data_IF_994652767047
#
_entry.id   IF_994652767047
#
_cell.length_a   1.000
_cell.length_b   1.000
_cell.length_c   1.000
_cell.angle_alpha   90.00
_cell.angle_beta   90.00
_cell.angle_gamma   90.00
#
_symmetry.space_group_name_H-M   'P 1'
#
loop_
_entity.id
_entity.type
_entity.pdbx_description
1 polymer ?
#
# COMPACT_ATOMS: atom_id res chain seq x y z
N UNK A 1 18.61 -4.69 -21.15
CA UNK A 1 18.05 -5.29 -19.44
C UNK A 1 16.97 -6.22 -20.33
N UNK A 2 16.19 -6.97 -19.78
CA UNK A 2 15.40 -7.43 -20.22
C UNK A 2 13.84 -6.83 -19.69
N UNK A 3 12.86 -7.07 -20.33
CA UNK A 3 11.52 -6.51 -19.74
C UNK A 3 11.34 -7.24 -18.48
N UNK A 4 10.49 -6.71 -17.59
CA UNK A 4 9.70 -7.37 -16.96
C UNK A 4 8.14 -7.08 -16.93
N UNK A 5 7.68 -8.44 -17.85
CA UNK A 5 6.42 -8.04 -17.99
C UNK A 5 5.27 -8.66 -16.87
N UNK A 6 4.18 -7.48 -16.92
CA UNK A 6 3.05 -7.79 -16.07
C UNK A 6 1.57 -8.47 -16.85
N UNK A 7 1.21 -10.05 -15.99
CA UNK A 7 0.90 -10.60 -17.10
C UNK A 7 -0.61 -10.25 -16.30
N UNK A 8 -0.67 -10.44 -14.85
CA UNK A 8 -2.11 -10.53 -14.29
C UNK A 8 -1.86 -9.68 -12.82
N UNK A 9 -3.00 -9.29 -12.09
CA UNK A 9 -3.38 -8.71 -10.76
C UNK A 9 -4.11 -9.00 -10.26
N UNK A 10 -4.29 -9.46 -9.19
CA UNK A 10 -5.62 -9.60 -8.48
C UNK A 10 -5.59 -9.54 -6.87
N UNK A 11 -7.14 -9.26 -6.28
CA UNK A 11 -6.66 -8.72 -4.77
C UNK A 11 -7.81 -9.48 -3.93
N UNK A 12 -7.70 -9.48 -2.73
CA UNK A 12 -9.50 -10.59 -2.18
C UNK A 12 -9.74 -8.35 -1.79
N UNK A 13 -11.22 -8.35 -1.77
CA UNK A 13 -11.88 -7.24 -1.01
C UNK A 13 -11.28 -7.15 -0.06
N UNK A 14 -11.51 -5.69 0.77
CA UNK A 14 -10.67 -5.32 1.90
C UNK A 14 -11.70 -4.88 2.55
N UNK A 15 -11.33 -6.24 3.80
CA UNK A 15 -12.38 -6.08 4.84
C UNK A 15 -12.03 -5.77 6.00
N UNK A 16 -13.27 -4.93 6.81
CA UNK A 16 -12.77 -3.71 8.20
C UNK A 16 -12.17 -4.80 8.96
N UNK A 17 -10.88 -4.10 9.40
CA UNK A 17 -9.84 -4.55 9.90
C UNK A 17 -9.73 -4.53 11.87
N UNK A 18 -11.02 -5.03 12.26
CA UNK A 18 -11.05 -5.21 13.26
C UNK A 18 -11.97 -6.75 13.99
N UNK A 19 -11.13 -7.48 14.75
CA UNK A 19 -11.86 -8.56 15.43
C UNK A 19 -13.00 -8.53 15.93
N UNK A 20 -13.81 -9.67 15.29
CA UNK A 20 -15.24 -9.83 16.24
C UNK A 20 -15.61 -8.80 14.78
N UNK A 21 -15.81 -8.02 14.32
CA UNK A 21 -16.20 -7.32 13.62
C UNK A 21 -16.14 -7.53 11.60
N UNK A 22 -14.86 -7.24 11.52
CA UNK A 22 -14.64 -7.03 9.75
C UNK A 22 -14.85 -8.97 8.95
N UNK A 23 -15.86 -8.62 8.38
CA UNK A 23 -15.86 -10.15 7.68
C UNK A 23 -14.46 -11.50 7.15
N UNK A 24 -13.16 -10.20 7.16
CA UNK A 24 -12.62 -11.59 7.21
C UNK A 24 -11.30 -11.61 8.13
N UNK A 25 -12.37 -10.92 9.66
CA UNK A 25 -11.11 -11.21 10.30
C UNK A 25 -12.01 -12.55 11.29
N UNK A 26 -10.36 -13.40 11.42
CA UNK A 26 -10.40 -14.57 12.01
C UNK A 26 -10.25 -15.70 10.98
N UNK A 27 -10.13 -14.96 9.26
CA UNK A 27 -9.61 -15.93 8.25
C UNK A 27 -7.54 -16.20 8.39
N UNK A 28 -6.86 -17.50 8.76
CA UNK A 28 -5.57 -17.29 8.54
C UNK A 28 -5.01 -16.14 7.68
N UNK A 29 -3.75 -15.96 7.80
CA UNK A 29 -3.05 -14.73 6.79
C UNK A 29 -2.30 -15.39 5.60
N UNK A 30 -2.48 -16.76 6.05
CA UNK A 30 -1.63 -17.43 5.04
C UNK A 30 -3.01 -18.33 4.06
N UNK A 31 -4.00 -18.16 4.27
CA UNK A 31 -5.09 -18.54 3.52
C UNK A 31 -5.65 -17.71 3.41
N UNK A 32 -5.44 -16.82 3.47
CA UNK A 32 -5.88 -14.83 2.51
C UNK A 32 -4.95 -14.66 1.61
N UNK A 33 -3.58 -14.95 1.65
CA UNK A 33 -2.56 -15.10 1.01
C UNK A 33 -2.74 -16.13 -0.30
N UNK A 34 -3.45 -17.31 -0.03
CA UNK A 34 -3.59 -18.70 -0.81
C UNK A 34 -4.69 -18.19 -1.79
N UNK A 35 -5.56 -17.49 -1.21
CA UNK A 35 -7.02 -17.33 -2.18
C UNK A 35 -5.94 -16.44 -3.28
N UNK A 36 -5.62 -15.60 -3.44
CA UNK A 36 -5.11 -14.61 -4.73
C UNK A 36 -4.08 -15.30 -5.09
N UNK A 37 -3.21 -16.25 -4.88
CA UNK A 37 -2.27 -16.79 -5.21
C UNK A 37 -3.29 -17.94 -6.15
N UNK A 38 -3.83 -19.15 -5.56
CA UNK A 38 -4.93 -19.85 -6.57
C UNK A 38 -5.36 -19.28 -7.81
N UNK A 39 -6.34 -17.95 -7.23
CA UNK A 39 -6.77 -17.32 -8.45
C UNK A 39 -5.75 -16.81 -9.68
N UNK A 40 -4.36 -16.72 -9.52
CA UNK A 40 -3.77 -16.05 -10.53
C UNK A 40 -3.18 -17.05 -11.21
N UNK A 41 -3.22 -18.57 -10.13
CA UNK A 41 -2.46 -19.62 -10.91
C UNK A 41 -3.77 -20.18 -12.24
N UNK A 42 -5.13 -20.05 -11.10
CA UNK A 42 -6.26 -20.53 -12.22
C UNK A 42 -6.90 -19.44 -13.35
N UNK A 43 -6.19 -18.15 -13.41
CA UNK A 43 -6.65 -17.73 -14.08
C UNK A 43 -5.76 -17.66 -15.27
N UNK A 44 -4.09 -17.80 -14.89
CA UNK A 44 -3.34 -17.76 -16.50
C UNK A 44 -2.74 -19.01 -17.04
N UNK A 45 -3.70 -20.14 -16.20
CA UNK A 45 -2.73 -21.58 -16.75
C UNK A 45 -1.13 -21.46 -16.28
N UNK A 46 -0.96 -21.12 -15.17
CA UNK A 46 0.79 -21.30 -15.07
C UNK A 46 1.05 -22.39 -14.41
N UNK A 47 1.88 -23.25 -15.04
CA UNK A 47 2.38 -24.47 -14.56
C UNK A 47 3.31 -23.94 -12.97
N UNK A 48 2.40 -24.16 -12.09
CA UNK A 48 3.34 -23.51 -10.47
C UNK A 48 4.52 -24.21 -9.96
N UNK A 49 4.86 -24.99 -11.07
CA UNK A 49 6.60 -25.32 -10.71
C UNK A 49 7.68 -24.36 -11.51
N UNK A 50 7.20 -23.89 -12.30
CA UNK A 50 7.90 -22.94 -13.24
C UNK A 50 8.19 -21.18 -12.37
N UNK A 51 7.65 -21.03 -11.40
CA UNK A 51 7.42 -20.50 -10.43
C UNK A 51 8.66 -20.40 -9.70
N UNK A 52 9.71 -19.46 -10.04
CA UNK A 52 10.71 -19.29 -9.29
C UNK A 52 10.96 -18.84 -7.87
N UNK A 53 10.03 -17.41 -7.97
CA UNK A 53 10.55 -17.06 -6.37
C UNK A 53 8.60 -16.50 -5.90
N UNK A 54 8.40 -16.19 -4.89
CA UNK A 54 7.22 -15.60 -4.41
C UNK A 54 7.74 -14.49 -3.27
N UNK A 55 7.86 -13.20 -4.18
CA UNK A 55 8.41 -11.74 -2.86
C UNK A 55 7.49 -11.38 -2.16
N UNK A 56 7.28 -11.60 -0.94
CA UNK A 56 5.25 -11.19 -0.34
C UNK A 56 5.31 -10.12 0.75
N UNK A 57 4.71 -8.78 0.62
CA UNK A 57 5.00 -7.69 1.65
C UNK A 57 4.23 -7.75 2.68
N UNK A 58 4.81 -8.15 4.17
CA UNK A 58 3.98 -7.80 5.07
C UNK A 58 4.74 -6.96 6.31
N UNK A 59 3.97 -5.73 6.70
CA UNK A 59 4.61 -5.34 7.90
C UNK A 59 4.54 -5.43 9.46
N UNK A 60 3.91 -6.80 9.55
CA UNK A 60 3.86 -7.44 10.56
C UNK A 60 4.26 -8.80 10.90
N UNK A 61 4.98 -8.75 10.68
CA UNK A 61 5.92 -10.59 10.48
C UNK A 61 6.23 -10.90 12.29
N UNK A 62 4.68 -11.13 12.36
CA UNK A 62 4.46 -11.60 14.36
C UNK A 62 3.35 -12.51 13.76
N UNK A 63 3.42 -13.64 15.11
CA UNK A 63 1.99 -14.77 15.45
C UNK A 63 2.01 -15.14 13.86
N UNK A 64 0.62 -15.44 13.77
CA UNK A 64 0.39 -16.19 12.32
C UNK A 64 0.50 -15.28 10.67
N UNK A 65 1.21 -14.15 10.62
CA UNK A 65 2.00 -13.39 9.85
C UNK A 65 3.40 -13.63 9.47
N UNK A 66 3.96 -14.49 10.54
CA UNK A 66 5.29 -14.99 10.62
C UNK A 66 4.97 -15.68 9.74
N UNK A 67 7.02 -16.63 9.85
CA UNK A 67 7.11 -17.51 9.15
C UNK A 67 6.94 -18.11 7.69
N UNK A 68 7.77 -16.65 6.79
CA UNK A 68 7.56 -16.66 5.58
C UNK A 68 6.45 -16.56 4.94
N UNK A 69 5.24 -15.63 5.26
CA UNK A 69 4.02 -15.85 4.49
C UNK A 69 3.78 -16.04 3.23
N UNK A 70 4.58 -15.67 2.46
CA UNK A 70 4.47 -16.07 0.78
C UNK A 70 4.55 -17.36 0.48
N UNK A 71 5.41 -18.03 1.38
CA UNK A 71 5.66 -19.32 0.87
C UNK A 71 5.18 -20.12 1.45
N UNK A 72 4.90 -19.87 2.88
CA UNK A 72 3.53 -20.46 3.28
C UNK A 72 2.14 -20.55 2.98
N UNK A 73 1.90 -19.37 2.22
CA UNK A 73 0.66 -18.94 1.35
C UNK A 73 0.70 -19.67 0.27
N UNK A 74 1.70 -19.97 -0.94
CA UNK A 74 2.03 -20.79 -1.57
C UNK A 74 1.58 -21.99 -1.72
N UNK A 75 2.41 -22.86 -0.96
CA UNK A 75 2.08 -23.94 -0.14
C UNK A 75 0.32 -24.11 0.21
N UNK A 76 -0.25 -23.17 0.80
CA UNK A 76 -1.36 -23.03 1.33
C UNK A 76 -2.54 -23.10 -0.54
N UNK A 77 -1.73 -22.64 -1.00
CA UNK A 77 -2.70 -22.51 -2.53
C UNK A 77 -2.76 -23.49 -3.24
N UNK A 78 -1.73 -24.58 -3.01
CA UNK A 78 -1.29 -26.00 -3.78
C UNK A 78 -0.18 -25.87 -5.12
N UNK A 79 0.45 -24.81 -4.66
CA UNK A 79 1.95 -24.78 -5.25
C UNK A 79 2.48 -25.70 -5.57
N UNK A 80 3.63 -25.85 -6.20
CA UNK A 80 4.52 -27.21 -6.07
C UNK A 80 5.62 -26.32 -5.06
N UNK A 81 6.22 -27.87 -4.55
CA UNK A 81 7.00 -27.40 -3.49
C UNK A 81 8.62 -26.98 -4.07
N UNK A 82 8.64 -26.79 -5.34
CA UNK A 82 9.75 -25.93 -6.28
C UNK A 82 9.63 -24.73 -5.88
N UNK A 83 8.20 -24.12 -6.18
CA UNK A 83 7.92 -22.71 -6.04
C UNK A 83 8.84 -21.90 -4.41
N UNK A 84 9.82 -21.69 -4.81
CA UNK A 84 10.20 -20.44 -3.71
C UNK A 84 9.61 -20.00 -3.03
N UNK A 85 10.46 -18.66 -1.93
CA UNK A 85 9.34 -17.49 -1.20
C UNK A 85 10.56 -16.56 -0.41
N UNK A 86 10.04 -15.53 0.06
CA UNK A 86 10.20 -14.85 0.69
C UNK A 86 9.55 -13.53 0.86
N UNK A 87 9.49 -13.71 2.34
CA UNK A 87 8.83 -12.23 2.81
C UNK A 87 9.86 -11.15 3.75
N UNK A 88 9.10 -10.09 2.94
CA UNK A 88 9.50 -8.61 3.51
C UNK A 88 8.94 -7.68 3.91
N UNK A 89 9.49 -6.50 4.78
CA UNK A 89 9.25 -5.71 5.85
C UNK A 89 9.57 -4.23 4.85
N UNK A 90 9.08 -3.40 4.51
CA UNK A 90 9.05 -1.89 4.05
C UNK A 90 8.03 -1.35 4.59
N UNK A 91 7.61 -1.67 5.77
CA UNK A 91 6.21 -1.25 6.17
C UNK A 91 4.93 -0.66 5.33
N UNK A 92 4.36 0.53 5.11
CA UNK A 92 3.65 0.80 4.03
C UNK A 92 4.06 0.20 2.71
N UNK A 93 5.44 0.85 2.34
CA UNK A 93 6.22 0.48 1.19
C UNK A 93 6.18 -0.76 0.69
N UNK A 94 5.76 -2.10 1.18
CA UNK A 94 6.35 -3.71 0.90
C UNK A 94 5.62 -4.17 -0.22
N UNK A 95 4.22 -4.09 -0.19
CA UNK A 95 3.73 -4.81 -1.78
C UNK A 95 4.13 -4.06 -3.15
N UNK A 96 4.79 -2.24 -3.33
CA UNK A 96 5.23 -2.45 -4.05
C UNK A 96 6.84 -2.49 -3.90
N UNK A 97 6.97 -2.69 -2.96
CA UNK A 97 8.94 -2.99 -2.93
C UNK A 97 9.16 -4.60 -3.58
N UNK A 98 7.83 -5.27 -2.99
CA UNK A 98 7.97 -6.83 -3.53
C UNK A 98 7.87 -6.88 -5.04
N UNK A 99 7.39 -6.19 -5.83
CA UNK A 99 6.80 -5.97 -7.13
C UNK A 99 8.36 -5.37 -7.76
N UNK A 100 8.71 -4.47 -7.53
CA UNK A 100 10.01 -3.78 -7.49
C UNK A 100 11.26 -4.83 -7.86
N UNK A 101 11.34 -6.07 -6.81
CA UNK A 101 12.02 -6.90 -6.55
C UNK A 101 11.93 -7.91 -7.39
N UNK A 102 10.55 -8.40 -7.69
CA UNK A 102 10.25 -9.44 -8.60
C UNK A 102 10.70 -8.99 -10.36
N UNK A 103 10.84 -7.87 -10.24
CA UNK A 103 11.01 -7.18 -11.62
C UNK A 103 12.42 -6.57 -11.96
N UNK A 104 13.34 -6.40 -10.92
CA UNK A 104 14.64 -6.86 -10.91
C UNK A 104 14.95 -8.33 -10.90
N UNK A 105 14.60 -8.94 -9.94
CA UNK A 105 15.41 -10.31 -10.95
C UNK A 105 15.06 -10.75 -11.83
N UNK A 106 13.96 -10.78 -12.63
CA UNK A 106 13.33 -10.66 -14.45
C UNK A 106 14.53 -9.90 -15.10
N UNK A 107 14.50 -8.44 -14.75
CA UNK A 107 15.29 -7.66 -15.60
C UNK A 107 16.85 -7.93 -15.53
N UNK A 108 17.51 -8.86 -14.46
CA UNK A 108 18.70 -9.10 -14.32
C UNK A 108 19.05 -10.49 -14.84
N UNK A 109 18.03 -11.12 -15.70
CA UNK A 109 18.15 -12.76 -15.89
C UNK A 109 17.90 -13.47 -14.90
N UNK A 110 18.23 -13.09 -13.58
CA UNK A 110 17.66 -14.34 -12.65
C UNK A 110 16.70 -15.41 -12.51
N UNK A 111 15.70 -14.88 -12.43
CA UNK A 111 14.39 -15.11 -12.83
C UNK A 111 13.45 -15.17 -14.00
N UNK A 112 12.79 -16.20 -14.57
CA UNK A 112 11.69 -15.77 -15.51
C UNK A 112 10.28 -15.86 -14.95
N UNK A 113 9.75 -16.10 -13.88
CA UNK A 113 8.59 -16.36 -13.48
C UNK A 113 8.46 -15.80 -11.65
N UNK A 114 7.67 -14.84 -11.43
CA UNK A 114 7.97 -14.34 -10.39
C UNK A 114 6.67 -13.72 -10.09
N UNK A 115 6.14 -14.74 -8.62
CA UNK A 115 4.70 -13.93 -7.96
C UNK A 115 5.28 -12.45 -6.82
N UNK A 116 5.01 -11.36 -7.02
CA UNK A 116 4.82 -10.39 -5.93
C UNK A 116 3.53 -9.95 -5.90
N UNK A 117 3.62 -9.98 -4.16
CA UNK A 117 2.37 -9.84 -3.36
C UNK A 117 2.49 -9.08 -2.15
N UNK A 118 1.30 -9.47 -1.37
CA UNK A 118 1.37 -8.78 0.49
C UNK A 118 0.20 -9.49 0.66
N UNK A 119 -0.04 -9.44 1.73
CA UNK A 119 -1.23 -9.80 2.90
C UNK A 119 -0.47 -9.00 4.18
N UNK A 120 -1.70 -8.16 4.47
CA UNK A 120 -1.97 -7.48 6.02
C UNK A 120 -3.21 -8.34 6.91
N UNK A 121 -3.43 -8.65 8.14
CA UNK A 121 -4.52 -8.65 9.03
C UNK A 121 -4.71 -7.91 9.78
N UNK A 122 -5.27 -7.07 9.55
CA UNK A 122 -5.34 -5.39 10.76
C UNK A 122 -6.32 -6.22 11.93
N UNK A 123 -7.04 -7.01 11.52
CA UNK A 123 -7.81 -7.25 12.49
C UNK A 123 -7.79 -8.34 13.97
N UNK A 124 -5.91 -8.94 13.14
CA UNK A 124 -5.31 -9.92 14.32
C UNK A 124 -5.55 -8.63 15.60
N UNK A 125 -5.46 -9.62 16.76
CA UNK A 125 -5.23 -9.62 18.05
C UNK A 125 -3.98 -9.35 18.49
N UNK A 126 -2.66 -8.85 19.09
CA UNK A 126 -1.77 -8.58 19.79
C UNK A 126 -0.75 -8.28 18.78
N UNK A 127 -0.74 -7.46 17.80
CA UNK A 127 -0.08 -6.92 16.28
C UNK A 127 0.97 -6.09 17.32
N UNK A 128 0.40 -5.47 18.18
CA UNK A 128 1.60 -3.99 18.48
C UNK A 128 1.01 -4.43 20.19
N UNK A 129 2.76 -4.69 20.37
CA UNK A 129 2.79 -5.52 22.03
C UNK A 129 2.92 -4.33 23.19
N UNK A 130 2.85 -4.76 23.75
CA UNK A 130 2.33 -3.53 25.24
C UNK A 130 3.06 -2.39 25.21
N UNK A 131 2.48 -1.20 25.19
CA UNK A 131 3.76 0.18 25.47
C UNK A 131 3.29 0.59 24.18
N UNK A 132 4.29 1.88 23.72
CA UNK A 132 3.67 3.12 22.83
C UNK A 132 4.75 2.05 21.45
N UNK A 133 4.26 2.10 20.29
CA UNK A 133 4.68 1.67 19.61
C UNK A 133 6.28 2.33 18.69
N UNK A 134 7.50 2.32 19.05
CA UNK A 134 8.64 2.77 18.64
C UNK A 134 9.35 2.50 17.57
N UNK A 135 9.65 2.72 16.73
CA UNK A 135 10.67 2.25 15.12
C UNK A 135 11.91 1.80 15.66
N UNK A 136 12.32 2.90 16.61
CA UNK A 136 13.73 2.41 17.51
C UNK A 136 13.68 1.27 17.86
N UNK A 137 12.89 0.90 18.84
CA UNK A 137 12.63 -0.58 19.59
C UNK A 137 13.83 -0.45 20.67
N UNK A 138 13.88 0.91 21.22
CA UNK A 138 14.43 1.09 22.66
C UNK A 138 16.02 1.37 22.01
N UNK A 139 16.55 1.53 20.68
CA UNK A 139 17.77 1.98 20.16
C UNK A 139 18.01 3.55 20.77
N UNK A 140 18.27 4.15 21.87
CA UNK A 140 18.30 5.32 22.55
C UNK A 140 19.47 6.03 21.73
N UNK A 141 20.28 5.36 21.49
CA UNK A 141 21.15 6.60 20.27
C UNK A 141 20.53 6.37 19.13
N UNK A 142 19.97 6.26 18.33
CA UNK A 142 19.06 6.56 17.41
C UNK A 142 18.00 7.02 17.08
N UNK A 143 17.51 7.16 18.52
CA UNK A 143 16.33 8.04 18.97
C UNK A 143 17.09 9.33 18.69
N UNK A 144 18.14 9.72 19.48
CA UNK A 144 18.89 10.87 19.85
C UNK A 144 19.23 11.72 18.43
N UNK A 145 19.23 10.91 17.60
CA UNK A 145 19.71 10.73 16.22
C UNK A 145 19.18 11.58 14.79
N UNK A 146 18.05 10.49 14.79
CA UNK A 146 16.74 10.81 14.36
C UNK A 146 15.32 10.13 14.84
N UNK A 147 14.94 11.37 15.65
CA UNK A 147 13.76 11.02 16.51
C UNK A 147 12.23 10.52 15.28
N UNK A 148 11.76 9.40 15.64
CA UNK A 148 10.70 8.84 15.03
C UNK A 148 9.69 9.44 16.15
N UNK A 149 8.48 10.01 15.22
CA UNK A 149 6.92 10.36 16.13
C UNK A 149 6.14 9.13 15.77
N UNK A 150 4.98 9.13 16.36
CA UNK A 150 3.96 8.29 15.76
C UNK A 150 2.89 9.05 14.00
N UNK A 151 2.82 8.33 13.90
CA UNK A 151 2.85 8.53 12.13
C UNK A 151 1.61 9.48 11.80
N UNK A 152 0.49 10.03 13.02
CA UNK A 152 -1.06 10.42 12.34
C UNK A 152 -0.25 12.26 13.47
N UNK A 153 0.96 12.39 14.28
CA UNK A 153 1.39 13.25 14.70
C UNK A 153 2.60 14.08 13.78
N UNK A 154 3.11 12.66 13.09
CA UNK A 154 3.69 13.36 11.66
C UNK A 154 3.11 13.67 10.66
N UNK A 155 1.81 13.14 10.35
CA UNK A 155 0.86 14.03 9.02
C UNK A 155 0.31 15.16 9.81
N UNK A 156 0.12 15.77 11.16
CA UNK A 156 -0.51 17.03 11.66
C UNK A 156 0.66 17.76 11.76
N UNK A 157 2.02 17.69 11.81
CA UNK A 157 3.09 18.32 11.78
C UNK A 157 3.58 18.75 10.35
N UNK A 158 3.53 17.39 9.40
CA UNK A 158 3.00 18.10 7.86
C UNK A 158 2.30 19.02 7.54
N UNK A 159 0.96 18.64 8.03
CA UNK A 159 0.12 19.60 7.36
C UNK A 159 0.16 21.19 7.78
N UNK A 160 0.32 21.10 9.35
CA UNK A 160 1.07 22.36 9.86
C UNK A 160 2.15 23.28 9.34
N UNK A 161 3.57 22.73 8.66
CA UNK A 161 4.25 22.82 8.09
C UNK A 161 3.85 23.47 6.18
N UNK A 162 3.58 23.14 5.90
CA UNK A 162 3.16 22.63 4.41
C UNK A 162 1.67 23.69 3.85
N UNK A 163 0.81 24.44 5.06
CA UNK A 163 -0.14 25.08 4.95
C UNK A 163 -1.42 24.39 4.75
N UNK A 164 -1.30 23.32 5.17
CA UNK A 164 -2.26 22.24 4.29
C UNK A 164 -3.66 22.32 5.55
N UNK A 165 -4.53 22.82 5.11
CA UNK A 165 -5.95 22.99 6.16
C UNK A 165 -6.91 21.61 6.52
N UNK A 166 -7.36 22.22 7.77
CA UNK A 166 -8.62 20.85 8.18
C UNK A 166 -9.42 20.79 6.96
N UNK A 167 -10.10 21.80 6.38
CA UNK A 167 -10.80 21.75 4.95
C UNK A 167 -10.11 20.83 4.41
N UNK A 168 -8.86 21.19 3.58
CA UNK A 168 -8.47 20.42 2.07
C UNK A 168 -7.89 18.87 2.48
N UNK A 169 -7.82 18.54 4.46
CA UNK A 169 -8.00 17.43 4.27
C UNK A 169 -9.15 16.31 4.41
N UNK A 170 -10.43 17.22 4.69
CA UNK A 170 -11.35 16.67 4.60
C UNK A 170 -12.15 16.80 3.34
N UNK A 171 -11.55 17.91 2.29
CA UNK A 171 -12.27 17.73 0.91
C UNK A 171 -11.83 16.44 0.41
N UNK A 172 -10.04 16.12 0.92
CA UNK A 172 -9.68 15.06 -0.31
C UNK A 172 -10.33 13.79 0.24
N UNK A 173 -10.24 13.75 1.72
CA UNK A 173 -11.14 12.59 2.17
C UNK A 173 -12.69 12.05 1.32
N UNK A 174 -13.00 13.27 1.17
CA UNK A 174 -14.75 13.55 0.93
C UNK A 174 -14.50 12.73 -0.42
N UNK A 175 -13.51 13.52 -1.21
CA UNK A 175 -13.56 13.28 -2.79
C UNK A 175 -12.97 11.20 -2.82
N UNK A 176 -12.04 11.09 -2.09
CA UNK A 176 -11.83 9.85 -2.15
C UNK A 176 -13.03 8.85 -1.56
N UNK A 177 -13.74 9.27 -1.19
CA UNK A 177 -15.50 8.48 -0.73
C UNK A 177 -16.35 8.48 -1.78
N UNK A 178 -16.54 9.74 -2.60
CA UNK A 178 -16.88 9.36 -4.08
C UNK A 178 -16.42 8.83 -5.44
N UNK A 179 -15.08 9.10 -5.27
CA UNK A 179 -14.52 8.37 -6.09
C UNK A 179 -14.79 6.79 -5.79
N UNK A 180 -14.38 6.29 -4.78
CA UNK A 180 -14.52 4.72 -4.13
C UNK A 180 -16.05 4.33 -5.15
N UNK A 181 -17.08 5.11 -4.22
CA UNK A 181 -18.42 4.69 -4.36
C UNK A 181 -18.86 4.32 -6.17
N UNK A 182 -18.45 5.39 -6.38
CA UNK A 182 -18.31 4.94 -8.38
C UNK A 182 -17.82 4.57 -9.08
N UNK A 183 -16.55 4.57 -8.56
CA UNK A 183 -15.41 3.19 -8.81
C UNK A 183 -16.03 1.74 -8.40
N UNK A 184 -17.12 1.28 -7.45
CA UNK A 184 -17.77 0.10 -7.07
C UNK A 184 -19.07 0.48 -8.27
N UNK A 185 -19.64 1.36 -7.73
CA UNK A 185 -21.22 1.10 -8.98
C UNK A 185 -20.78 1.05 -10.27
N UNK A 186 -19.78 1.29 -10.90
CA UNK A 186 -19.47 1.02 -12.29
C UNK A 186 -18.30 -0.33 -12.49
N UNK A 187 -17.94 -1.19 -11.25
CA UNK A 187 -17.78 -2.27 -11.56
C UNK A 187 -15.71 -2.11 -12.37
N UNK A 188 -15.29 -0.98 -11.58
CA UNK A 188 -14.18 -1.09 -12.16
C UNK A 188 -12.72 -1.80 -11.56
N UNK A 189 -13.27 -2.64 -10.34
CA UNK A 189 -12.75 -3.27 -9.35
C UNK A 189 -12.91 -4.86 -9.95
N UNK A 190 -14.13 -4.93 -10.68
CA UNK A 190 -14.26 -6.25 -10.99
C UNK A 190 -13.63 -7.46 -11.44
N UNK A 191 -12.33 -7.08 -12.40
CA UNK A 191 -11.50 -7.98 -13.10
C UNK A 191 -10.46 -7.90 -11.86
N UNK A 192 -9.93 -7.42 -11.41
CA UNK A 192 -9.34 -7.61 -10.06
C UNK A 192 -9.57 -8.33 -8.76
N UNK A 193 -10.68 -8.23 -8.66
CA UNK A 193 -11.20 -8.70 -7.17
C UNK A 193 -11.34 -10.61 -7.38
N UNK A 194 -10.76 -11.37 -6.01
CA UNK A 194 -10.99 -12.36 -5.76
C UNK A 194 -12.00 -12.54 -4.78
N UNK A 195 -13.12 -13.57 -4.90
CA UNK A 195 -14.03 -13.72 -3.52
C UNK A 195 -13.06 -14.93 -2.73
N UNK A 196 -13.76 -13.87 -1.08
CA UNK A 196 -13.20 -14.98 -0.04
C UNK A 196 -14.00 -15.90 0.79
N UNK A 197 -13.74 -17.33 0.35
CA UNK A 197 -14.41 -18.34 1.28
C UNK A 197 -13.84 -18.79 2.46
N UNK A 198 -14.38 -19.38 3.71
CA UNK A 198 -14.07 -20.02 4.53
C UNK A 198 -13.91 -21.25 4.25
N UNK A 199 -13.23 -21.92 4.80
CA UNK A 199 -13.05 -23.63 5.07
C UNK A 199 -14.21 -24.79 5.07
N UNK A 200 -15.38 -24.07 5.16
CA UNK A 200 -16.41 -24.47 5.66
C UNK A 200 -16.94 -24.29 3.55
N UNK A 201 -16.50 -23.40 3.04
CA UNK A 201 -16.82 -22.91 1.51
C UNK A 201 -18.18 -22.10 1.70
N UNK A 202 -18.36 -21.20 2.71
CA UNK A 202 -19.09 -20.43 2.49
C UNK A 202 -18.52 -18.70 2.00
N UNK A 203 -18.98 -18.10 1.85
CA UNK A 203 -18.42 -16.98 1.27
C UNK A 203 -18.38 -16.11 2.22
N UNK A 204 -17.37 -15.58 2.76
CA UNK A 204 -17.02 -14.44 3.75
C UNK A 204 -16.86 -13.06 2.91
N UNK A 205 -16.07 -13.00 1.83
CA UNK A 205 -16.60 -10.90 1.60
C UNK A 205 -16.20 -11.60 -0.24
N UNK A 206 -17.07 -10.68 -0.60
CA UNK A 206 -17.02 -10.51 -2.32
C UNK A 206 -17.09 -9.29 -2.69
N UNK A 207 -17.42 -8.15 -1.79
CA UNK A 207 -16.72 -6.81 -2.03
C UNK A 207 -16.60 -6.12 -1.05
N UNK A 208 -15.82 -4.46 -1.69
CA UNK A 208 -15.10 -3.63 -0.59
C UNK A 208 -16.42 -3.67 0.70
N UNK A 209 -16.01 -3.76 1.74
CA UNK A 209 -16.77 -3.87 3.31
C UNK A 209 -16.42 -2.39 3.87
N UNK A 210 -15.38 -1.98 3.56
CA UNK A 210 -14.99 -0.39 4.15
C UNK A 210 -15.64 0.76 3.61
N UNK A 211 -16.11 1.52 2.66
CA UNK A 211 -15.99 2.64 1.55
C UNK A 211 -17.51 3.02 2.67
N UNK A 212 -17.53 4.45 2.73
CA UNK A 212 -18.84 4.88 3.62
C UNK A 212 -18.98 6.04 2.38
N UNK A 213 -19.89 5.30 1.34
CA UNK A 213 -20.13 6.25 0.09
C UNK A 213 -21.24 7.26 0.53
N UNK A 214 -22.14 7.80 1.98
CA UNK A 214 -22.54 8.48 2.70
C UNK A 214 -21.81 9.65 3.20
N UNK A 215 -20.47 9.76 3.16
CA UNK A 215 -19.82 10.78 3.40
C UNK A 215 -20.15 12.41 3.23
N UNK A 216 -20.41 13.13 3.83
CA UNK A 216 -20.33 14.37 3.53
C UNK A 216 -19.61 15.88 4.15
N UNK A 217 -19.13 16.91 3.52
CA UNK A 217 -18.20 17.38 4.48
C UNK A 217 -18.58 18.12 5.67
N UNK A 218 -20.05 18.01 5.85
CA UNK A 218 -20.36 18.40 7.28
C UNK A 218 -20.19 17.30 8.29
N UNK A 219 -20.30 16.04 8.00
CA UNK A 219 -19.98 15.04 8.78
C UNK A 219 -18.61 14.95 9.23
N UNK A 220 -17.57 15.07 7.68
CA UNK A 220 -16.49 15.21 8.32
C UNK A 220 -15.86 16.61 9.36
N UNK A 221 -16.48 17.58 8.97
CA UNK A 221 -16.05 18.47 9.72
C UNK A 221 -16.45 18.51 11.35
N UNK A 222 -17.49 18.19 11.48
CA UNK A 222 -17.87 17.76 12.74
C UNK A 222 -16.85 16.64 13.29
N UNK A 223 -15.99 15.94 12.79
CA UNK A 223 -15.05 14.93 13.66
C UNK A 223 -14.13 15.68 13.98
N UNK A 224 -13.69 14.90 16.13
CA UNK A 224 -12.56 15.83 16.30
C UNK A 224 -11.71 15.29 15.77
N UNK A 225 -10.25 15.80 15.67
CA UNK A 225 -8.81 15.35 15.75
C UNK A 225 -8.44 14.30 16.49
N UNK A 226 -7.84 12.89 16.06
CA UNK A 226 -7.73 12.07 16.21
C UNK A 226 -6.39 11.88 17.40
N UNK A 227 -5.38 12.89 16.98
CA UNK A 227 -4.23 12.93 17.36
C UNK A 227 -3.42 13.49 18.74
N UNK A 228 -4.68 14.89 19.08
CA UNK A 228 -4.20 15.48 20.10
C UNK A 228 -3.43 14.82 21.37
N UNK A 229 -4.07 14.24 21.84
CA UNK A 229 -3.95 12.83 23.04
C UNK A 229 -2.81 11.83 22.43
N UNK A 230 -2.81 11.84 22.01
CA UNK A 230 -1.53 10.65 21.18
C UNK A 230 -0.29 11.44 21.10
N UNK A 231 -0.38 12.59 20.57
CA UNK A 231 1.07 13.55 20.68
C UNK A 231 1.74 13.72 22.00
N UNK A 232 0.86 13.77 22.74
CA UNK A 232 1.00 13.95 24.35
C UNK A 232 1.32 12.68 25.41
N UNK A 233 1.59 11.63 24.70
CA UNK A 233 1.61 10.34 25.75
C UNK A 233 2.82 9.82 25.66
N UNK A 234 3.31 9.50 26.90
CA UNK A 234 4.94 9.48 27.01
C UNK A 234 5.08 8.03 26.81
N UNK A 235 6.80 7.83 26.06
CA UNK A 235 7.17 7.08 25.36
C UNK A 235 8.53 6.62 26.18
N UNK A 236 8.83 6.87 26.94
CA UNK A 236 9.72 6.55 27.60
C UNK A 236 9.75 6.70 29.58
N UNK A 237 10.62 6.38 30.14
CA UNK A 237 10.27 6.80 31.84
C UNK A 237 11.01 8.26 31.56
N UNK A 238 11.68 8.80 31.30
CA UNK A 238 11.52 10.52 31.31
C UNK A 238 10.09 11.35 31.00
N UNK A 239 9.29 10.73 30.42
CA UNK A 239 7.99 11.45 30.21
C UNK A 239 8.33 11.87 28.62
N UNK A 240 9.25 11.84 28.03
CA UNK A 240 9.41 11.76 26.26
C UNK A 240 7.79 11.38 25.87
N UNK A 241 7.54 13.12 25.00
CA UNK A 241 6.24 11.89 24.22
C UNK A 241 6.67 12.45 22.67
N UNK A 242 5.35 11.62 22.03
CA UNK A 242 5.61 11.96 20.52
C UNK A 242 5.66 13.16 19.81
N UNK A 243 5.08 14.33 20.86
CA UNK A 243 5.05 15.77 20.19
C UNK A 243 6.70 16.08 20.26
N UNK A 244 7.13 16.05 21.35
CA UNK A 244 8.58 16.09 21.87
C UNK A 244 9.57 15.72 20.29
N UNK A 245 9.67 14.25 20.26
CA UNK A 245 9.91 13.77 19.38
C UNK A 245 10.00 14.59 18.06
N UNK A 246 9.30 15.20 17.48
CA UNK A 246 8.73 16.51 15.96
C UNK A 246 9.97 17.55 16.74
N UNK A 247 9.32 17.90 18.03
CA UNK A 247 10.12 19.43 18.31
C UNK A 247 11.15 19.59 18.79
N UNK A 248 11.70 18.21 18.71
CA UNK A 248 13.36 18.01 18.93
C UNK A 248 14.03 18.65 17.60
N UNK A 249 13.35 18.37 15.95
CA UNK A 249 13.78 19.26 15.24
C UNK A 249 13.45 20.43 14.74
N UNK A 250 12.07 20.03 15.26
CA UNK A 250 11.12 21.70 14.58
C UNK A 250 10.50 22.23 16.24
N UNK A 251 11.66 22.95 16.81
CA UNK A 251 11.38 23.54 18.11
C UNK A 251 10.11 24.75 18.22
N UNK A 252 10.18 25.38 16.99
CA UNK A 252 9.30 26.66 16.58
C UNK A 252 7.86 26.10 16.29
N UNK A 253 7.60 24.62 16.26
CA UNK A 253 6.30 23.99 15.51
C UNK A 253 4.90 24.20 16.17
N UNK A 254 4.22 24.97 16.30
CA UNK A 254 2.86 24.90 16.97
C UNK A 254 2.09 23.66 15.97
N UNK A 255 1.98 22.54 16.41
CA UNK A 255 1.06 21.30 16.06
C UNK A 255 -0.93 21.59 15.56
N UNK A 256 -0.67 22.07 14.48
CA UNK A 256 -2.37 22.18 14.28
C UNK A 256 -2.95 20.66 13.96
N UNK A 257 -3.70 20.31 14.88
CA UNK A 257 -4.63 18.70 14.61
C UNK A 257 -5.58 19.17 13.51
N UNK A 258 -5.39 18.32 12.51
CA UNK A 258 -6.23 18.25 11.80
C UNK A 258 -7.24 16.76 10.99
N UNK A 259 -6.04 15.80 11.30
CA UNK A 259 -6.51 14.31 10.81
C UNK A 259 -7.37 13.72 11.70
N UNK A 260 -8.54 12.99 11.60
CA UNK A 260 -8.92 12.17 12.32
C UNK A 260 -9.66 10.67 11.11
N UNK A 261 -10.41 9.91 11.68
CA UNK A 261 -10.84 8.87 11.14
C UNK A 261 -11.57 8.34 9.45
N UNK A 262 -12.20 9.88 9.23
CA UNK A 262 -12.36 10.08 8.01
C UNK A 262 -11.77 10.82 7.15
N UNK A 263 -10.61 11.15 7.47
CA UNK A 263 -9.39 11.64 6.47
C UNK A 263 -7.53 10.97 6.85
N UNK A 264 -7.81 10.28 7.09
CA UNK A 264 -7.02 9.27 7.49
C UNK A 264 -7.24 7.38 7.02
N UNK A 265 -6.49 6.75 6.46
CA UNK A 265 -6.64 5.26 6.30
C UNK A 265 -7.17 4.46 6.67
N UNK A 266 -8.29 3.75 6.23
CA UNK A 266 -9.37 3.02 7.02
C UNK A 266 -8.18 1.81 7.12
N UNK A 267 -8.42 1.05 8.59
CA UNK A 267 -7.79 -0.32 9.01
C UNK A 267 -8.41 -1.44 8.60
N UNK A 268 -7.97 -2.55 8.06
CA UNK A 268 -8.40 -3.27 7.30
C UNK A 268 -7.89 -4.59 6.75
N UNK A 269 -8.57 -5.39 6.40
CA UNK A 269 -7.53 -6.67 6.29
C UNK A 269 -7.74 -7.15 4.78
N UNK A 270 -6.46 -8.08 3.94
CA UNK A 270 -6.36 -7.79 2.67
C UNK A 270 -5.23 -8.34 1.98
N UNK A 271 -5.42 -8.82 1.18
CA UNK A 271 -4.15 -9.14 -0.19
C UNK A 271 -4.51 -9.19 -1.40
N UNK A 272 -3.08 -9.03 -1.82
CA UNK A 272 -2.76 -8.76 -3.01
C UNK A 272 -2.15 -9.90 -4.03
N UNK A 273 -1.87 -10.16 -4.81
CA UNK A 273 -0.78 -10.62 -5.66
C UNK A 273 -0.45 -10.13 -7.16
N UNK A 274 0.59 -10.16 -7.77
CA UNK A 274 1.04 -9.53 -9.79
C UNK A 274 2.21 -10.63 -10.39
N UNK A 275 1.74 -11.22 -11.06
CA UNK A 275 2.01 -12.35 -11.62
C UNK A 275 2.94 -11.90 -12.50
N UNK A 276 4.48 -11.63 -12.79
CA UNK A 276 5.52 -11.56 -13.96
C UNK A 276 6.14 -12.14 -14.26
N UNK A 277 6.48 -12.07 -15.91
CA UNK A 277 7.35 -12.80 -15.97
C UNK A 277 8.51 -12.57 -17.22
N UNK A 278 9.71 -13.25 -17.50
CA UNK A 278 10.60 -12.57 -18.55
C UNK A 278 9.31 -12.74 -19.99
N UNK A 279 9.96 -11.83 -21.30
CA UNK A 279 9.48 -11.55 -21.91
C UNK A 279 9.16 -13.23 -23.16
N UNK A 280 10.67 -14.15 -22.75
CA UNK A 280 11.03 -15.21 -22.76
C UNK A 280 9.84 -16.66 -22.57
N UNK A 281 9.77 -16.38 -21.26
CA UNK A 281 8.97 -16.91 -20.45
C UNK A 281 7.27 -17.05 -20.98
N UNK A 282 6.78 -15.88 -21.30
CA UNK A 282 5.84 -15.65 -21.54
C UNK A 282 5.52 -15.59 -23.12
N UNK A 283 6.49 -15.77 -23.96
CA UNK A 283 6.34 -16.05 -25.31
C UNK A 283 5.77 -17.65 -25.39
N UNK A 284 7.38 -18.41 -24.51
CA UNK A 284 7.21 -19.74 -24.73
C UNK A 284 6.15 -20.49 -24.35
N UNK A 285 5.03 -19.89 -23.19
CA UNK A 285 4.32 -20.37 -22.58
C UNK A 285 2.44 -19.60 -22.88
N UNK A 286 2.59 -19.14 -24.02
CA UNK A 286 1.36 -18.29 -24.89
C UNK A 286 0.67 -16.95 -23.53
N UNK A 287 1.66 -16.73 -22.40
CA UNK A 287 0.99 -15.89 -21.52
C UNK A 287 1.13 -14.64 -22.25
N UNK A 288 -0.23 -13.46 -21.78
CA UNK A 288 -0.58 -12.47 -22.40
C UNK A 288 -0.25 -11.46 -21.37
N UNK A 289 0.94 -10.25 -21.86
CA UNK A 289 1.22 -9.42 -20.95
C UNK A 289 -0.20 -8.04 -21.17
N UNK A 290 0.33 -7.73 -19.75
CA UNK A 290 -0.99 -6.89 -19.80
C UNK A 290 -0.33 -5.31 -19.85
N UNK A 291 0.87 -5.75 -19.36
CA UNK A 291 1.86 -4.29 -18.78
C UNK A 291 3.49 -4.58 -18.97
N UNK A 292 4.41 -3.52 -18.49
CA UNK A 292 5.23 -4.13 -18.24
C UNK A 292 6.49 -2.84 -17.25
N UNK A 293 6.91 -3.21 -16.72
CA UNK A 293 7.26 -2.15 -15.76
C UNK A 293 8.41 -1.67 -16.26
N UNK A 294 8.26 -0.13 -16.49
CA UNK A 294 9.30 0.69 -16.60
C UNK A 294 11.03 1.24 -15.90
N UNK A 295 9.91 1.85 -14.90
CA UNK A 295 11.17 2.12 -14.00
C UNK A 295 10.81 2.06 -12.72
N UNK A 296 12.05 1.69 -11.47
CA UNK A 296 11.51 1.29 -10.26
C UNK A 296 12.62 2.52 -9.70
N UNK A 297 12.31 3.07 -8.44
CA UNK A 297 13.01 3.70 -7.44
C UNK A 297 12.60 3.60 -6.14
N UNK A 298 13.59 3.62 -5.14
CA UNK A 298 13.40 3.66 -3.42
C UNK A 298 14.09 5.12 -3.15
N UNK A 299 13.31 5.81 -2.38
CA UNK A 299 13.79 7.28 -1.82
C UNK A 299 13.74 7.04 -0.29
N UNK A 300 14.47 7.92 0.89
CA UNK A 300 14.83 8.28 2.08
C UNK A 300 14.19 9.28 1.94
N UNK A 301 13.76 9.66 3.04
CA UNK A 301 13.42 11.52 3.52
C UNK A 301 13.88 11.53 4.66
N UNK A 302 13.40 12.71 5.63
CA UNK A 302 13.20 12.83 6.87
C UNK A 302 12.92 11.91 7.92
N UNK A 303 13.32 10.79 8.68
CA UNK A 303 12.45 9.56 9.82
C UNK A 303 11.40 10.42 9.99
N UNK A 304 11.99 11.76 11.09
CA UNK A 304 11.02 13.05 12.04
C UNK A 304 9.10 12.87 11.32
N UNK A 305 9.64 13.79 10.27
CA UNK A 305 8.13 13.96 9.71
C UNK A 305 6.96 12.88 8.93
N UNK A 306 8.43 11.33 8.37
CA UNK A 306 8.11 10.07 8.04
C UNK A 306 7.32 10.45 6.91
N UNK A 307 6.71 11.10 6.40
CA UNK A 307 5.71 11.18 5.10
C UNK A 307 5.76 11.65 3.80
N UNK A 308 6.96 12.37 3.83
CA UNK A 308 7.84 13.85 2.42
C UNK A 308 8.25 13.20 1.36
N UNK A 309 8.51 11.68 1.76
CA UNK A 309 9.31 10.87 0.45
C UNK A 309 8.79 10.48 -0.88
N UNK A 310 7.39 10.52 -0.74
CA UNK A 310 6.96 10.24 -2.37
C UNK A 310 7.06 11.03 -2.99
N UNK A 311 7.28 12.38 -3.14
CA UNK A 311 7.66 13.88 -4.30
C UNK A 311 8.73 13.36 -4.50
N UNK A 312 10.20 13.28 -3.58
CA UNK A 312 11.44 13.11 -4.13
C UNK A 312 11.35 11.50 -5.07
N UNK A 313 10.92 10.51 -4.21
CA UNK A 313 10.76 9.14 -4.98
C UNK A 313 10.21 9.20 -6.38
N UNK A 314 9.05 10.07 -6.54
CA UNK A 314 8.46 10.22 -8.01
C UNK A 314 9.37 10.79 -8.90
N UNK A 315 10.16 12.27 -8.40
CA UNK A 315 11.18 12.92 -9.08
C UNK A 315 12.25 11.38 -9.75
N UNK A 316 12.62 11.22 -8.81
CA UNK A 316 13.69 9.70 -9.00
C UNK A 316 13.31 9.15 -9.85
N UNK A 317 12.11 8.30 -10.06
CA UNK A 317 11.83 7.04 -10.75
C UNK A 317 11.79 7.99 -12.14
N UNK A 318 11.27 8.84 -12.32
CA UNK A 318 10.91 9.98 -13.72
C UNK A 318 12.65 9.72 -14.50
N UNK A 319 12.95 10.68 -13.35
CA UNK A 319 14.64 10.85 -14.01
C UNK A 319 15.36 9.34 -14.46
N UNK A 320 15.17 8.42 -13.79
CA UNK A 320 15.97 6.91 -14.55
C UNK A 320 15.10 6.69 -15.65
N UNK A 321 13.57 7.00 -15.53
CA UNK A 321 12.84 6.59 -17.33
C UNK A 321 13.50 7.38 -18.10
N UNK A 322 14.00 8.75 -18.17
CA UNK A 322 13.80 9.81 -18.81
C UNK A 322 12.35 10.23 -19.35
N UNK A 323 11.24 10.36 -18.25
CA UNK A 323 9.97 10.91 -18.04
C UNK A 323 10.02 12.33 -17.72
N UNK A 324 9.21 12.59 -17.84
CA UNK A 324 8.55 14.04 -16.93
C UNK A 324 6.95 13.76 -16.35
N UNK A 325 6.36 14.60 -15.73
CA UNK A 325 5.01 14.44 -15.10
C UNK A 325 3.76 14.23 -16.16
N UNK A 326 4.11 15.20 -17.07
CA UNK A 326 3.47 14.89 -18.72
C UNK A 326 3.26 13.70 -19.02
N UNK A 327 4.43 13.03 -19.27
CA UNK A 327 4.48 11.81 -19.86
C UNK A 327 3.82 10.47 -18.96
N UNK A 328 3.24 11.08 -18.02
CA UNK A 328 2.13 10.07 -16.84
C UNK A 328 0.71 10.45 -17.50
N UNK A 329 0.10 9.74 -17.33
CA UNK A 329 -1.60 9.38 -17.89
C UNK A 329 -2.35 9.29 -16.35
N UNK A 330 -1.94 8.39 -15.73
CA UNK A 330 -2.61 8.22 -14.02
C UNK A 330 -1.58 8.09 -12.78
N UNK A 331 -1.78 8.40 -11.81
CA UNK A 331 -1.18 8.31 -10.60
C UNK A 331 -1.77 7.75 -9.43
N UNK A 332 -1.22 6.71 -8.56
CA UNK A 332 -1.77 6.03 -7.73
C UNK A 332 -0.94 6.30 -6.35
N UNK A 333 -1.55 7.22 -5.70
CA UNK A 333 -0.78 7.80 -4.07
C UNK A 333 -0.94 6.81 -3.33
N UNK A 334 -0.74 6.24 -2.58
CA UNK A 334 -1.80 5.57 -1.16
C UNK A 334 -1.88 7.24 0.08
N UNK A 335 -3.32 7.05 0.32
CA UNK A 335 -3.87 8.37 1.16
C UNK A 335 -3.83 7.44 2.94
N UNK A 336 -1.88 7.33 2.78
CA UNK A 336 -1.83 6.81 5.02
C UNK A 336 -2.82 8.03 5.41
N UNK A 337 -2.88 9.31 5.07
CA UNK A 337 -3.33 10.59 5.83
C UNK A 337 -3.75 11.14 4.39
N UNK A 338 -4.65 11.93 4.71
CA UNK A 338 -4.91 13.33 3.37
C UNK A 338 -3.93 13.83 2.99
N UNK A 339 -2.91 14.35 3.77
CA UNK A 339 -1.80 15.41 3.97
C UNK A 339 -0.80 14.52 2.98
N UNK A 340 -0.57 13.35 3.17
CA UNK A 340 0.36 12.82 2.14
C UNK A 340 -0.19 12.91 0.49
N UNK A 341 -1.06 12.30 0.14
CA UNK A 341 -1.71 12.65 -1.30
C UNK A 341 -1.81 14.16 -1.08
N UNK A 342 -2.66 15.01 -0.28
CA UNK A 342 -2.57 16.72 -0.81
C UNK A 342 -1.36 17.73 -1.31
N UNK A 343 -0.22 16.64 0.14
CA UNK A 343 1.29 17.61 -0.66
C UNK A 343 1.74 16.97 -2.06
N UNK A 344 1.38 15.46 -1.85
CA UNK A 344 1.90 15.11 -3.01
C UNK A 344 1.73 15.55 -4.65
N UNK A 345 0.18 16.22 -4.55
CA UNK A 345 -0.69 16.77 -5.71
C UNK A 345 -0.25 18.17 -5.94
N UNK A 346 0.22 18.90 -4.69
CA UNK A 346 0.65 20.25 -4.63
C UNK A 346 2.21 20.37 -5.22
N UNK A 347 2.99 19.58 -4.76
CA UNK A 347 4.65 19.81 -5.33
C UNK A 347 4.78 19.07 -6.12
N UNK A 348 3.67 18.36 -6.85
CA UNK A 348 4.18 17.89 -8.48
C UNK A 348 3.06 18.97 -9.20
N UNK A 349 2.54 19.15 -8.80
CA UNK A 349 1.71 20.24 -9.59
C UNK A 349 0.63 19.67 -10.33
N UNK A 350 0.30 18.44 -10.30
CA UNK A 350 -1.00 17.37 -10.66
C UNK A 350 -1.90 17.67 -10.80
N UNK A 351 -2.70 17.55 -11.67
CA UNK A 351 -3.98 17.37 -12.68
C UNK A 351 -4.95 16.39 -11.64
N UNK A 352 -5.30 17.00 -10.30
CA UNK A 352 -6.30 16.00 -9.04
C UNK A 352 -7.29 15.11 -10.09
N UNK A 353 -7.84 15.02 -11.30
CA UNK A 353 -8.31 13.98 -11.73
C UNK A 353 -7.67 12.46 -12.37
N UNK A 354 -6.46 13.16 -12.78
CA UNK A 354 -5.18 11.95 -12.93
C UNK A 354 -4.97 11.25 -11.39
N UNK A 355 -4.95 11.71 -10.16
CA UNK A 355 -5.19 11.02 -8.93
C UNK A 355 -5.72 10.64 -8.50
N UNK A 356 -5.40 8.67 -8.16
CA UNK A 356 -6.15 8.38 -7.30
C UNK A 356 -7.70 8.42 -8.05
N UNK A 357 -7.90 7.78 -9.13
CA UNK A 357 -9.34 8.27 -9.64
C UNK A 357 -10.52 7.37 -9.66
N UNK A 358 -10.21 5.87 -8.57
CA UNK A 358 -10.99 5.22 -8.26
C UNK A 358 -11.39 5.42 -6.79
N UNK A 359 -10.74 6.18 -6.33
CA UNK A 359 -10.18 6.40 -4.74
C UNK A 359 -9.26 6.20 -3.98
N UNK A 360 -9.13 6.24 -3.04
CA UNK A 360 -7.89 5.34 -2.39
C UNK A 360 -7.89 4.55 -1.03
N UNK A 361 -6.83 4.28 -0.04
CA UNK A 361 -7.12 4.31 0.98
C UNK A 361 -7.73 4.45 2.65
N UNK A 362 -8.43 5.99 2.39
CA UNK A 362 -9.39 6.84 2.97
C UNK A 362 -10.41 5.69 2.83
N UNK A 363 -10.70 6.19 1.36
CA UNK A 363 -12.13 5.57 1.10
C UNK A 363 -12.22 3.95 1.35
N UNK A 364 -11.08 3.22 0.79
CA UNK A 364 -11.36 1.95 0.75
C UNK A 364 -10.30 0.93 1.83
N UNK A 365 -9.43 1.69 2.39
CA UNK A 365 -8.74 0.82 3.35
C UNK A 365 -7.18 0.50 2.74
N UNK A 366 -6.23 0.36 3.84
CA UNK A 366 -4.69 -0.03 3.54
C UNK A 366 -4.41 -1.34 4.28
N UNK A 367 -4.88 -2.05 3.66
CA UNK A 367 -4.19 -3.91 4.68
C UNK A 367 -2.23 -3.50 3.98
N UNK A 368 -1.65 -2.96 5.08
CA UNK A 368 -0.60 -2.62 4.64
C UNK A 368 0.69 -2.97 3.78
N UNK A 369 0.76 -4.27 4.01
CA UNK A 369 2.17 -5.14 3.40
C UNK A 369 0.95 -5.56 1.70
N UNK A 370 -0.06 -5.38 1.51
CA UNK A 370 -0.69 -5.51 0.56
C UNK A 370 -0.75 -4.32 -0.53
N UNK A 371 -0.98 -3.44 0.34
CA UNK A 371 -1.79 -2.47 -0.39
C UNK A 371 -0.74 -1.39 -1.70
N UNK A 372 0.50 -1.76 -1.93
CA UNK A 372 1.53 -1.85 -2.52
C UNK A 372 1.02 -2.01 -4.36
N UNK A 373 1.37 -3.52 -3.93
CA UNK A 373 0.01 -4.47 -5.40
C UNK A 373 -0.94 -4.35 -5.25
N UNK A 374 -1.91 -3.87 -4.66
CA UNK A 374 -3.58 -3.43 -5.15
C UNK A 374 -3.61 -1.87 -5.64
N UNK A 375 -2.64 -1.21 -5.24
CA UNK A 375 -2.51 0.01 -6.31
C UNK A 375 -1.87 -0.19 -7.87
N UNK A 376 -0.86 -1.05 -7.98
CA UNK A 376 -0.14 -1.50 -9.10
C UNK A 376 -1.27 -1.62 -10.09
N UNK A 377 -1.84 -2.95 -9.32
CA UNK A 377 -3.15 -3.48 -9.86
C UNK A 377 -4.65 -2.69 -10.19
N UNK A 378 -4.72 -2.13 -9.62
CA UNK A 378 -6.13 -1.23 -9.67
C UNK A 378 -5.34 0.25 -10.96
N UNK A 379 -3.95 0.69 -11.13
CA UNK A 379 -3.88 1.27 -11.94
C UNK A 379 -3.81 1.02 -13.33
N UNK A 380 -2.88 -0.04 -13.15
CA UNK A 380 -3.22 -1.18 -14.17
C UNK A 380 -4.82 -1.34 -15.21
N UNK A 381 -5.35 -1.81 -14.46
CA UNK A 381 -6.97 -2.14 -14.47
C UNK A 381 -7.50 -0.63 -15.38
N UNK A 382 -7.35 0.39 -14.92
CA UNK A 382 -7.90 1.56 -15.15
C UNK A 382 -6.79 2.37 -16.50
N UNK A 383 -5.73 2.02 -16.72
CA UNK A 383 -4.81 2.25 -17.79
C UNK A 383 -5.64 1.37 -18.74
N UNK A 384 -5.42 0.43 -18.86
CA UNK A 384 -6.33 -0.88 -19.69
C UNK A 384 -8.07 0.14 -20.34
N UNK A 385 -8.66 0.27 -19.12
CA UNK A 385 -10.23 1.32 -18.99
C UNK A 385 -9.98 1.81 -19.79
N UNK A 386 -9.24 3.00 -20.00
CA UNK A 386 -9.26 4.23 -20.25
C UNK A 386 -8.60 4.56 -21.39
N UNK A 387 -8.27 3.23 -22.09
CA UNK A 387 -7.19 3.05 -23.61
C UNK A 387 -6.09 3.99 -22.88
N UNK A 388 -5.17 4.01 -21.77
CA UNK A 388 -4.16 5.33 -21.33
C UNK A 388 -3.20 3.98 -21.13
N UNK A 389 -1.48 5.01 -21.09
CA UNK A 389 -0.63 4.32 -21.74
C UNK A 389 0.41 4.32 -20.14
N UNK A 390 0.50 4.99 -19.61
CA UNK A 390 1.51 5.20 -18.54
C UNK A 390 0.83 5.62 -17.22
N UNK A 391 1.37 4.85 -16.29
CA UNK A 391 0.98 5.24 -14.81
C UNK A 391 2.23 5.42 -13.93
N UNK A 392 2.00 5.96 -12.83
CA UNK A 392 2.59 6.12 -11.62
C UNK A 392 2.01 5.56 -10.58
N UNK A 393 2.48 4.19 -9.53
CA UNK A 393 2.54 4.36 -8.56
C UNK A 393 3.76 4.75 -7.16
N UNK A 394 3.05 5.15 -6.01
CA UNK A 394 4.24 5.59 -4.66
C UNK A 394 3.19 5.41 -3.50
N UNK A 395 4.00 5.70 -2.68
CA UNK A 395 3.63 5.86 -1.14
C UNK A 395 4.48 5.90 -0.27
N UNK A 396 4.13 6.77 1.02
CA UNK A 396 4.85 6.80 2.08
C UNK A 396 5.20 5.47 2.74
N UNK A 397 6.15 5.09 3.62
CA UNK A 397 6.72 4.33 4.48
C UNK A 397 7.20 4.85 5.45
N UNK A 398 6.81 4.16 6.45
CA UNK A 398 7.78 4.68 7.98
C UNK A 398 9.20 4.58 7.82
N UNK A 399 9.45 4.91 8.63
CA UNK A 399 10.82 5.43 8.85
C UNK A 399 11.22 6.71 7.70
N UNK A 400 10.28 7.36 7.08
CA UNK A 400 10.17 8.44 5.89
C UNK A 400 10.87 7.83 4.60
N UNK A 401 10.46 6.65 4.14
CA UNK A 401 11.17 5.89 3.22
C UNK A 401 9.70 6.25 1.92
N UNK A 402 9.94 6.17 0.82
CA UNK A 402 8.70 6.39 -0.48
C UNK A 402 9.67 4.73 -2.25
N UNK A 403 8.97 3.85 -1.74
CA UNK A 403 8.95 3.24 -3.07
C UNK A 403 8.24 3.64 -3.97
N UNK A 404 8.72 4.06 -5.26
CA UNK A 404 8.02 4.27 -6.68
C UNK A 404 8.16 2.91 -7.74
N UNK A 405 7.30 3.06 -8.69
CA UNK A 405 6.95 2.25 -9.81
C UNK A 405 6.08 2.95 -10.78
N UNK A 406 6.85 2.64 -12.29
CA UNK A 406 6.21 3.30 -13.23
C UNK A 406 6.06 1.98 -14.08
N UNK A 407 4.64 1.99 -14.44
CA UNK A 407 4.07 1.01 -14.99
C UNK A 407 3.82 1.46 -16.48
N UNK A 408 3.95 0.75 -17.60
CA UNK A 408 3.45 0.43 -19.34
C UNK A 408 2.26 -0.37 -19.38
N UNK A 409 1.21 0.08 -20.00
CA UNK A 409 0.30 -1.10 -20.71
C UNK A 409 1.28 -1.30 -22.09
N UNK A 410 0.57 -2.48 -22.61
CA UNK A 410 1.91 -3.15 -23.49
C UNK A 410 0.16 -3.48 -24.43
#
# INVERSE_FOLDING_TARGET
MVDALIIDACRTPRGIGKAGKGALAGIHPQQLGATVLRALADRTGINTADVDDIIWGTSSQRGPQSGDLGRMSALDAGYDVRASGVTLDRFCGSGITSVNMAANSIMSGSEDLVIAGGTEMMSMEGRRGEGPFMMDNGNLRLRARHPQSHQGVCADAVATLEGISRHDVDALGLESQKRAALAIAGGHFNKSLVPVYREDGSLALDREEYPRPQTTMEGLSGLKPAFPAVADVPIDDKGTTYRQLILAKYPDLDITFVHHAGNSSGVVDGSAAILLASPTYAKAHGLKPRGRVVAMANMGDSPTLMLNAPVPATRKVLAKAGLTIEDIDLFEINEAFAVVAEKYIRDLELDRDKVNVNGGSIALGHPIGATGSILIGTLLDELERRDLRRGLVTMCAAGGMAPAIIIERV
#
